data_IF_212785283003
#
_entry.id   IF_212785283003
#
_cell.length_a   1.000
_cell.length_b   1.000
_cell.length_c   1.000
_cell.angle_alpha   90.00
_cell.angle_beta   90.00
_cell.angle_gamma   90.00
#
_symmetry.space_group_name_H-M   'P 1'
#
loop_
_entity.id
_entity.type
_entity.pdbx_description
1 polymer ?
#
# COMPACT_ATOMS: atom_id res chain seq x y z
N UNK A 1 -4.21 -15.81 25.71
CA UNK A 1 -3.06 -15.42 25.86
C UNK A 1 -2.64 -15.72 23.87
N UNK A 2 -2.68 -14.56 23.37
CA UNK A 2 -2.08 -14.76 21.72
C UNK A 2 -1.19 -14.86 21.54
N UNK A 3 -0.41 -16.79 20.83
CA UNK A 3 1.04 -16.79 20.69
C UNK A 3 1.18 -15.51 19.68
N UNK A 4 2.08 -14.94 20.43
CA UNK A 4 3.25 -14.07 18.93
C UNK A 4 4.14 -15.11 18.23
N UNK A 5 3.61 -15.86 17.47
CA UNK A 5 4.02 -16.25 16.33
C UNK A 5 5.33 -15.74 16.33
N UNK A 6 6.89 -16.79 16.36
CA UNK A 6 8.13 -16.11 16.22
C UNK A 6 8.30 -15.76 14.66
N UNK A 7 8.17 -14.61 14.59
CA UNK A 7 8.26 -14.23 12.81
C UNK A 7 9.35 -15.00 12.07
N UNK A 8 10.82 -15.97 12.95
CA UNK A 8 11.45 -16.19 12.37
C UNK A 8 10.67 -18.12 12.01
N UNK A 9 9.85 -18.53 12.91
CA UNK A 9 9.57 -19.86 12.38
C UNK A 9 8.69 -20.15 11.47
N UNK A 10 8.03 -19.13 11.48
CA UNK A 10 6.86 -19.08 10.07
C UNK A 10 7.83 -18.94 8.71
N UNK A 11 8.51 -17.89 9.03
CA UNK A 11 9.41 -17.80 7.33
C UNK A 11 9.89 -19.17 7.17
N UNK A 12 10.46 -20.18 8.39
CA UNK A 12 11.26 -20.99 8.11
C UNK A 12 10.16 -21.96 7.68
N UNK A 13 9.18 -22.26 8.27
CA UNK A 13 8.24 -23.31 7.76
C UNK A 13 7.68 -23.20 6.76
N UNK A 14 7.30 -22.11 6.03
CA UNK A 14 7.03 -21.42 4.31
C UNK A 14 8.08 -22.02 3.45
N UNK A 15 9.37 -21.54 4.15
CA UNK A 15 10.33 -21.83 3.43
C UNK A 15 10.67 -23.43 2.95
N UNK A 16 10.56 -24.45 4.01
CA UNK A 16 10.20 -25.93 4.03
C UNK A 16 9.79 -26.62 3.29
N UNK A 17 8.40 -26.03 3.54
CA UNK A 17 7.56 -26.07 2.45
C UNK A 17 7.36 -25.70 1.15
N UNK A 18 7.76 -24.67 0.51
CA UNK A 18 8.31 -24.33 -0.63
C UNK A 18 9.77 -25.28 -1.69
N UNK A 19 10.01 -25.85 -0.50
CA UNK A 19 11.38 -26.82 -0.82
C UNK A 19 10.89 -28.14 -1.00
N UNK A 20 9.72 -28.29 -0.21
CA UNK A 20 8.88 -29.93 -0.42
C UNK A 20 7.90 -29.72 -1.21
N UNK A 21 7.23 -28.79 -2.00
CA UNK A 21 6.49 -28.88 -2.94
C UNK A 21 6.34 -27.17 -3.65
N UNK A 22 6.89 -27.42 -4.82
CA UNK A 22 7.41 -26.00 -5.41
C UNK A 22 5.70 -26.11 -6.20
N UNK A 23 4.56 -25.23 -5.20
CA UNK A 23 3.70 -24.41 -5.41
C UNK A 23 3.43 -23.54 -5.89
N UNK A 24 2.48 -22.94 -6.51
CA UNK A 24 1.94 -21.21 -6.52
C UNK A 24 1.72 -20.68 -5.59
N UNK A 25 0.78 -21.47 -4.58
CA UNK A 25 0.02 -21.21 -3.26
C UNK A 25 1.15 -20.94 -2.44
N UNK A 26 2.31 -22.16 -1.94
CA UNK A 26 3.40 -21.69 -1.17
C UNK A 26 4.36 -20.95 -1.45
N UNK A 27 4.66 -20.61 -2.59
CA UNK A 27 5.52 -19.84 -3.16
C UNK A 27 4.95 -18.09 -3.31
N UNK A 28 4.11 -17.79 -2.96
CA UNK A 28 3.03 -16.81 -2.64
C UNK A 28 2.91 -16.56 -1.22
N UNK A 29 2.85 -17.68 -0.43
CA UNK A 29 2.75 -17.39 1.26
C UNK A 29 4.00 -17.13 1.42
N UNK A 30 5.30 -17.66 1.09
CA UNK A 30 6.26 -17.20 1.23
C UNK A 30 6.80 -16.19 1.34
N UNK A 31 6.70 -15.39 -0.10
CA UNK A 31 6.53 -13.97 -0.92
C UNK A 31 6.06 -13.32 -0.01
N UNK A 32 4.92 -13.49 0.54
CA UNK A 32 3.74 -12.45 1.73
C UNK A 32 4.50 -12.43 2.96
N UNK A 33 5.34 -13.53 3.28
CA UNK A 33 5.79 -13.84 4.52
C UNK A 33 7.17 -12.75 4.65
N UNK A 34 8.14 -13.03 3.38
CA UNK A 34 9.05 -11.84 2.70
C UNK A 34 8.96 -10.15 2.68
N UNK A 35 7.20 -9.98 2.42
CA UNK A 35 7.22 -8.82 2.35
C UNK A 35 7.01 -8.31 3.62
N UNK A 36 6.26 -9.25 5.22
CA UNK A 36 6.26 -8.69 6.40
C UNK A 36 7.13 -8.79 7.23
N UNK A 37 8.37 -9.48 6.31
CA UNK A 37 9.42 -9.38 7.63
C UNK A 37 10.16 -8.05 6.81
N UNK A 38 10.18 -7.24 5.41
CA UNK A 38 11.04 -6.31 4.88
C UNK A 38 12.27 -7.42 4.26
N UNK A 39 11.54 -8.22 3.77
CA UNK A 39 12.86 -9.33 3.29
C UNK A 39 12.09 -8.94 1.32
N UNK A 40 12.75 -7.64 0.92
CA UNK A 40 11.81 -7.23 -0.10
C UNK A 40 12.51 -7.93 -2.13
N UNK A 41 14.29 -8.32 -1.42
CA UNK A 41 14.55 -8.99 -2.74
C UNK A 41 13.99 -10.43 -2.93
N UNK A 42 14.08 -11.17 -1.65
CA UNK A 42 13.18 -12.72 -1.80
C UNK A 42 12.10 -12.73 -2.30
N UNK A 43 11.23 -11.48 -1.84
CA UNK A 43 9.43 -11.93 -2.64
C UNK A 43 9.84 -10.91 -4.03
N UNK A 44 10.18 -10.12 -4.17
CA UNK A 44 10.39 -9.81 -5.97
C UNK A 44 10.44 -11.46 -5.80
N UNK A 45 12.19 -12.01 -6.06
CA UNK A 45 12.26 -13.02 -6.51
C UNK A 45 11.07 -14.24 -6.87
N UNK A 46 10.52 -14.70 -5.77
CA UNK A 46 9.15 -15.17 -5.92
C UNK A 46 7.81 -14.93 -6.63
N UNK A 47 7.91 -13.61 -6.49
CA UNK A 47 6.81 -12.73 -7.25
C UNK A 47 7.18 -13.26 -8.63
N UNK A 48 7.80 -13.13 -8.83
CA UNK A 48 8.21 -13.18 -10.58
C UNK A 48 8.40 -14.34 -11.15
N UNK A 49 8.95 -15.13 -10.29
CA UNK A 49 8.84 -16.97 -10.69
C UNK A 49 7.19 -17.02 -10.50
N UNK A 50 6.42 -16.91 -9.63
CA UNK A 50 4.81 -17.18 -9.64
C UNK A 50 4.07 -16.47 -11.17
N UNK A 51 4.44 -14.96 -11.13
CA UNK A 51 4.13 -14.63 -12.65
C UNK A 51 4.50 -15.26 -13.98
N UNK A 52 5.90 -16.10 -14.17
CA UNK A 52 6.30 -16.87 -15.15
C UNK A 52 5.24 -18.17 -15.23
N UNK A 53 4.63 -18.55 -14.21
CA UNK A 53 4.04 -19.96 -14.50
C UNK A 53 2.73 -19.49 -15.22
N UNK A 54 2.04 -21.26 -15.96
CA UNK A 54 1.02 -20.86 -16.55
C UNK A 54 -0.60 -19.26 -16.11
N UNK A 55 -0.54 -20.23 -14.38
CA UNK A 55 -1.23 -19.93 -13.96
C UNK A 55 -1.43 -19.10 -12.52
N UNK A 56 0.16 -17.82 -12.65
CA UNK A 56 0.47 -17.25 -11.95
C UNK A 56 0.13 -15.82 -12.73
N UNK A 57 -0.43 -15.40 -13.49
CA UNK A 57 -0.56 -14.50 -14.29
C UNK A 57 -1.46 -13.64 -13.74
N UNK A 58 -2.16 -13.59 -12.52
CA UNK A 58 -3.02 -13.05 -11.45
C UNK A 58 -2.64 -11.26 -10.81
N UNK A 59 -3.77 -10.69 -10.99
CA UNK A 59 -3.62 -9.03 -10.79
C UNK A 59 -2.86 -9.18 -8.71
N UNK A 60 -3.40 -10.43 -8.27
CA UNK A 60 -2.76 -10.20 -6.67
C UNK A 60 -1.30 -10.50 -6.87
N UNK A 61 -0.76 -10.94 -7.91
CA UNK A 61 0.58 -11.44 -7.66
C UNK A 61 1.62 -10.03 -8.07
N UNK A 62 1.10 -10.24 -9.46
CA UNK A 62 1.52 -8.55 -9.29
C UNK A 62 1.71 -7.33 -8.19
N UNK A 63 0.17 -7.05 -7.53
CA UNK A 63 0.32 -6.25 -6.41
C UNK A 63 1.26 -6.72 -5.13
N UNK A 64 1.78 -8.10 -5.12
CA UNK A 64 3.00 -8.35 -4.33
C UNK A 64 4.18 -8.09 -5.30
N UNK A 65 4.41 -8.57 -6.24
CA UNK A 65 5.24 -7.55 -7.17
C UNK A 65 5.54 -6.16 -6.88
N UNK A 66 4.41 -4.83 -6.79
CA UNK A 66 5.56 -3.68 -6.70
C UNK A 66 4.85 -3.21 -5.46
N UNK A 67 4.53 -4.36 -4.09
CA UNK A 67 5.32 -3.59 -2.65
C UNK A 67 6.37 -4.12 -3.04
N UNK A 68 6.87 -5.37 -2.88
CA UNK A 68 8.15 -5.80 -3.32
C UNK A 68 9.34 -4.63 -4.19
N UNK A 69 8.84 -4.09 -5.11
CA UNK A 69 9.96 -3.19 -5.80
C UNK A 69 9.44 -1.42 -5.27
N UNK A 70 8.63 -1.65 -4.40
CA UNK A 70 8.32 0.04 -3.46
C UNK A 70 9.28 -0.47 -2.13
N UNK A 71 8.91 -1.06 -1.27
CA UNK A 71 10.42 -1.55 -0.74
C UNK A 71 11.49 -1.92 -0.91
N UNK A 72 11.90 -2.22 -2.59
CA UNK A 72 13.30 -1.97 -2.54
C UNK A 72 13.98 -0.56 -3.00
N UNK A 73 12.81 0.39 -3.05
CA UNK A 73 12.99 1.98 -3.26
C UNK A 73 13.05 1.64 -4.47
N UNK A 74 12.80 0.61 -5.78
CA UNK A 74 12.73 0.87 -7.06
C UNK A 74 11.06 1.36 -7.82
N UNK A 75 11.07 2.78 -7.27
CA UNK A 75 9.68 3.31 -7.39
C UNK A 75 9.25 3.35 -8.89
N UNK A 76 9.93 3.08 -9.86
CA UNK A 76 9.34 3.52 -11.49
C UNK A 76 9.09 2.23 -11.81
N UNK A 77 9.53 1.03 -11.61
CA UNK A 77 9.26 -0.65 -11.13
C UNK A 77 8.13 -0.71 -10.68
N UNK A 78 7.83 -0.16 -9.38
CA UNK A 78 6.91 -0.37 -8.72
C UNK A 78 5.49 0.62 -9.58
N UNK A 79 5.85 1.95 -9.96
CA UNK A 79 4.61 2.31 -10.95
C UNK A 79 4.51 1.57 -12.15
N UNK A 80 5.52 1.32 -13.14
CA UNK A 80 4.89 0.82 -14.12
C UNK A 80 4.33 -0.97 -14.15
N UNK A 81 4.57 -1.59 -12.59
CA UNK A 81 4.00 -2.60 -12.01
C UNK A 81 2.06 -2.60 -12.19
N UNK A 82 2.14 -1.01 -11.64
CA UNK A 82 0.33 -1.20 -11.19
C UNK A 82 0.00 -0.44 -12.21
N UNK A 83 0.09 0.41 -12.93
CA UNK A 83 0.25 0.98 -14.19
C UNK A 83 -0.44 -0.58 -15.29
N UNK A 84 0.24 -1.22 -14.92
CA UNK A 84 0.09 -3.20 -15.72
C UNK A 84 -0.90 -3.22 -15.61
N UNK A 85 -0.85 -3.29 -14.07
CA UNK A 85 -2.29 -4.20 -13.58
C UNK A 85 -3.56 -3.50 -13.90
N UNK A 86 -3.45 -2.18 -14.21
CA UNK A 86 -4.90 -1.26 -14.36
C UNK A 86 -5.01 -1.39 -15.56
N UNK A 87 -4.25 -1.56 -16.32
CA UNK A 87 -3.97 -1.67 -18.07
C UNK A 87 -4.86 -3.35 -17.98
N UNK A 88 -4.66 -4.11 -17.41
CA UNK A 88 -4.47 -5.44 -17.83
C UNK A 88 -6.03 -6.21 -17.15
N UNK A 89 -6.27 -5.25 -16.03
CA UNK A 89 -7.45 -5.59 -15.29
C UNK A 89 -8.17 -4.59 -14.79
N UNK A 90 -8.99 -3.56 -15.73
CA UNK A 90 -9.64 -2.69 -15.13
C UNK A 90 -10.80 -2.84 -14.07
N UNK A 91 -11.23 -3.86 -14.18
CA UNK A 91 -12.29 -4.06 -13.16
C UNK A 91 -11.48 -4.32 -11.58
N UNK A 92 -10.77 -4.76 -11.61
CA UNK A 92 -9.68 -5.51 -10.56
C UNK A 92 -9.60 -4.07 -9.30
N UNK A 93 -10.62 -3.71 -8.74
CA UNK A 93 -10.66 -2.59 -7.63
C UNK A 93 -10.10 -2.78 -6.43
N UNK A 94 -8.78 -2.26 -5.99
CA UNK A 94 -8.00 -2.89 -5.02
C UNK A 94 -7.20 -1.26 -4.29
N UNK A 95 -7.66 -1.14 -3.50
CA UNK A 95 -7.75 0.18 -2.77
C UNK A 95 -6.35 0.89 -2.48
N UNK A 96 -6.15 -0.47 -1.70
CA UNK A 96 -4.36 -0.85 -1.42
C UNK A 96 -3.29 -0.31 -1.92
N UNK A 97 -3.52 -1.14 -3.27
CA UNK A 97 -2.95 -0.65 -4.34
C UNK A 97 -2.73 0.54 -5.13
N UNK A 98 -4.06 1.01 -5.24
CA UNK A 98 -3.91 2.65 -5.77
C UNK A 98 -3.66 3.19 -5.27
N UNK A 99 -3.94 2.93 -3.65
CA UNK A 99 -3.36 3.97 -2.70
C UNK A 99 -1.54 3.59 -2.76
N UNK A 100 -0.92 2.37 -2.91
CA UNK A 100 0.51 2.05 -3.10
C UNK A 100 1.25 2.87 -4.34
N UNK A 101 -0.11 3.16 -5.43
CA UNK A 101 0.50 3.92 -6.95
C UNK A 101 0.82 5.46 -6.60
N UNK A 102 0.01 6.11 -5.90
CA UNK A 102 -0.24 7.54 -5.04
C UNK A 102 1.45 7.68 -4.23
N UNK A 103 1.50 6.78 -3.33
CA UNK A 103 2.32 6.98 -2.62
C UNK A 103 4.25 7.09 -3.25
N UNK A 104 3.66 5.88 -4.55
CA UNK A 104 5.07 5.47 -5.39
C UNK A 104 5.08 6.85 -6.00
N UNK A 105 3.74 7.81 -6.75
CA UNK A 105 4.67 8.23 -7.75
C UNK A 105 4.71 9.95 -6.86
N UNK A 106 4.54 9.66 -5.49
CA UNK A 106 5.22 10.63 -4.92
C UNK A 106 6.28 10.97 -3.95
N UNK A 107 7.32 9.26 -3.69
CA UNK A 107 8.10 9.11 -3.66
C UNK A 107 9.46 9.75 -5.23
N UNK A 108 8.35 9.16 -5.97
CA UNK A 108 9.66 9.53 -7.48
C UNK A 108 9.07 10.89 -7.58
N UNK A 109 8.75 11.99 -7.01
CA UNK A 109 9.20 13.18 -7.61
C UNK A 109 7.56 13.75 -8.59
N UNK A 110 6.78 12.35 -9.28
CA UNK A 110 5.66 12.81 -9.74
C UNK A 110 4.41 13.43 -9.11
N UNK A 111 4.79 14.97 -8.68
CA UNK A 111 3.59 15.36 -7.85
C UNK A 111 2.38 15.35 -8.46
N UNK A 112 2.68 16.23 -9.38
CA UNK A 112 0.86 16.73 -9.93
C UNK A 112 -0.24 15.12 -10.08
N UNK A 113 0.78 14.13 -10.86
CA UNK A 113 0.23 12.73 -10.84
C UNK A 113 -0.63 11.86 -9.36
N UNK A 114 0.51 12.16 -8.32
CA UNK A 114 0.54 11.53 -6.88
C UNK A 114 -0.84 12.04 -6.12
N UNK A 115 -0.85 13.72 -6.43
CA UNK A 115 -2.17 14.56 -6.21
C UNK A 115 -3.49 14.12 -6.66
N UNK A 116 -3.45 13.89 -8.09
CA UNK A 116 -4.59 13.27 -8.81
C UNK A 116 -4.74 11.88 -8.02
N UNK A 117 -4.05 10.82 -8.03
CA UNK A 117 -4.12 9.77 -7.57
C UNK A 117 -4.74 9.42 -6.47
N UNK A 118 -4.01 10.54 -5.21
CA UNK A 118 -4.64 10.56 -3.94
C UNK A 118 -6.35 11.22 -3.93
N UNK A 119 -6.55 12.09 -5.15
CA UNK A 119 -7.88 12.68 -4.78
C UNK A 119 -8.80 11.18 -5.37
N UNK A 120 -8.59 10.61 -6.48
CA UNK A 120 -9.48 9.71 -6.85
C UNK A 120 -9.36 8.69 -5.53
N UNK A 121 -8.19 8.02 -5.13
CA UNK A 121 -8.54 7.20 -4.19
C UNK A 121 -9.28 7.57 -2.49
N UNK A 122 -8.99 8.71 -2.39
CA UNK A 122 -9.31 9.18 -1.17
C UNK A 122 -11.05 8.99 -1.60
N UNK A 123 -11.77 9.19 -2.65
CA UNK A 123 -12.95 8.64 -2.49
C UNK A 123 -13.80 7.47 -2.17
N UNK A 124 -12.93 6.28 -2.60
CA UNK A 124 -13.53 5.30 -1.89
C UNK A 124 -12.80 4.05 -1.08
N UNK A 125 -11.36 4.65 -0.67
CA UNK A 125 -10.67 4.18 0.29
C UNK A 125 -11.33 3.98 1.86
N UNK A 126 -10.67 2.74 2.43
CA UNK A 126 -11.69 2.78 3.85
C UNK A 126 -10.74 3.45 4.42
N UNK A 127 -10.98 4.69 4.84
CA UNK A 127 -9.82 5.28 5.56
C UNK A 127 -9.35 6.71 5.40
N UNK A 128 -8.69 7.38 5.97
CA UNK A 128 -8.52 8.72 6.31
C UNK A 128 -7.48 9.10 5.39
N UNK A 129 -6.41 7.80 5.04
CA UNK A 129 -4.47 8.03 4.94
C UNK A 129 -5.04 8.80 3.62
N UNK A 130 -5.59 8.52 2.21
CA UNK A 130 -5.07 8.99 0.92
C UNK A 130 -5.38 10.23 0.94
N UNK A 131 -6.41 10.67 1.99
CA UNK A 131 -6.88 12.39 1.97
C UNK A 131 -5.97 13.00 2.81
N UNK A 132 -5.04 12.57 4.10
CA UNK A 132 -4.22 13.20 4.63
C UNK A 132 -3.28 13.00 3.83
N UNK A 133 -2.26 12.29 3.40
CA UNK A 133 -1.43 12.21 2.31
C UNK A 133 -1.52 13.40 1.87
N UNK A 134 -2.54 13.05 0.62
CA UNK A 134 -3.08 14.52 -0.14
C UNK A 134 -2.86 15.92 0.41
N UNK A 135 -2.95 16.44 1.51
CA UNK A 135 -3.04 17.26 2.41
C UNK A 135 -1.05 17.64 2.63
N UNK A 136 -1.02 16.50 3.28
CA UNK A 136 -0.05 16.77 3.48
C UNK A 136 1.52 17.37 2.42
N UNK A 137 0.76 16.97 1.34
CA UNK A 137 1.78 16.56 0.06
C UNK A 137 1.27 18.73 -0.61
N UNK A 138 0.13 18.40 -0.56
CA UNK A 138 -0.17 20.12 -0.37
C UNK A 138 0.18 20.96 0.43
N UNK A 139 0.79 20.40 1.48
CA UNK A 139 1.43 21.87 2.32
C UNK A 139 2.52 22.01 2.00
N UNK A 140 3.37 20.55 1.70
CA UNK A 140 4.81 20.71 1.40
C UNK A 140 5.12 21.54 0.00
N UNK A 141 4.13 21.84 -0.95
CA UNK A 141 3.83 22.41 -1.98
C UNK A 141 3.59 23.86 -1.29
N UNK A 142 3.51 24.06 -0.68
CA UNK A 142 3.17 25.67 -0.65
C UNK A 142 1.55 26.28 -0.49
N UNK A 143 0.74 24.75 -0.60
CA UNK A 143 -0.71 25.14 -0.96
C UNK A 143 -1.45 25.11 0.20
N UNK A 144 -1.00 25.85 1.25
CA UNK A 144 -1.58 25.59 2.37
C UNK A 144 -3.25 25.95 2.72
N UNK A 145 -4.12 26.85 1.81
CA UNK A 145 -5.27 26.43 2.09
C UNK A 145 -6.21 25.33 1.71
N UNK A 146 -6.13 24.76 0.66
CA UNK A 146 -6.58 23.54 -0.15
C UNK A 146 -5.92 22.58 1.16
N UNK A 147 -4.59 22.28 1.63
CA UNK A 147 -4.31 21.42 2.71
C UNK A 147 -5.19 21.23 3.96
N UNK A 148 -5.29 22.86 4.45
CA UNK A 148 -6.59 22.47 5.32
C UNK A 148 -7.74 22.65 5.53
N UNK A 149 -8.26 22.86 4.02
CA UNK A 149 -9.80 22.52 3.76
C UNK A 149 -10.33 20.57 3.94
N UNK A 150 -9.22 19.91 3.61
CA UNK A 150 -9.16 18.43 3.29
C UNK A 150 -9.00 18.11 4.58
N UNK A 151 -7.91 18.53 5.43
CA UNK A 151 -7.15 18.51 6.51
C UNK A 151 -8.61 18.08 7.97
N UNK A 152 -9.53 19.81 7.83
CA UNK A 152 -10.45 20.10 8.17
C UNK A 152 -11.48 19.23 8.27
N UNK A 153 -11.49 18.56 6.75
CA UNK A 153 -12.99 17.96 6.59
C UNK A 153 -12.81 16.77 7.12
N UNK A 154 -11.26 16.09 7.04
CA UNK A 154 -10.95 14.61 7.82
C UNK A 154 -11.44 14.77 8.99
N UNK A 155 -10.95 15.46 10.09
CA UNK A 155 -10.56 15.60 11.23
C UNK A 155 -12.41 15.81 11.80
N UNK A 156 -13.29 16.12 11.28
CA UNK A 156 -14.40 16.58 11.54
C UNK A 156 -15.03 15.22 11.22
N UNK A 157 -14.70 14.61 10.29
CA UNK A 157 -15.43 13.49 9.65
C UNK A 157 -14.66 12.26 10.91
N UNK A 158 -13.44 11.85 11.45
CA UNK A 158 -13.45 11.10 11.90
C UNK A 158 -13.57 11.77 13.49
N UNK A 159 -13.55 12.87 13.88
CA UNK A 159 -14.02 13.20 14.79
C UNK A 159 -15.58 12.95 15.57
N UNK A 160 -16.10 12.37 14.52
CA UNK A 160 -17.54 12.51 15.00
C UNK A 160 -17.69 10.70 15.04
N UNK A 161 -16.86 10.05 13.92
CA UNK A 161 -16.85 8.19 14.05
C UNK A 161 -16.84 7.79 15.63
N UNK A 162 -17.16 6.56 15.76
CA UNK A 162 -16.95 5.45 16.82
C UNK A 162 -16.01 5.27 17.65
N UNK A 163 -15.63 5.19 19.02
CA UNK A 163 -13.78 5.25 19.52
C UNK A 163 -13.59 4.14 18.81
N UNK A 164 -14.16 2.98 18.60
CA UNK A 164 -12.50 1.91 17.98
C UNK A 164 -12.42 2.44 16.44
N UNK A 165 -13.22 2.75 15.56
CA UNK A 165 -12.36 3.88 14.42
C UNK A 165 -11.86 4.51 14.62
N UNK A 166 -11.96 5.58 15.53
CA UNK A 166 -11.44 7.06 15.82
C UNK A 166 -9.41 6.09 16.48
N UNK A 167 -9.66 5.24 16.99
CA UNK A 167 -8.49 4.53 17.60
C UNK A 167 -7.64 3.83 16.62
N UNK A 168 -8.11 3.14 15.45
CA UNK A 168 -7.66 3.16 14.25
C UNK A 168 -7.35 3.31 13.52
N UNK A 169 -8.12 5.17 13.70
CA UNK A 169 -6.81 6.17 12.58
C UNK A 169 -6.72 7.11 13.07
N UNK A 170 -5.73 7.01 14.26
CA UNK A 170 -5.93 8.14 15.47
C UNK A 170 -4.70 8.82 14.72
N UNK A 171 -3.47 7.97 14.22
CA UNK A 171 -2.33 8.78 13.67
C UNK A 171 -2.97 9.99 12.34
N UNK A 172 -3.92 9.26 11.44
CA UNK A 172 -4.51 10.26 10.51
C UNK A 172 -5.28 11.54 11.06
N UNK A 173 -6.24 11.39 12.32
CA UNK A 173 -7.19 12.43 13.01
C UNK A 173 -5.64 13.04 13.54
N UNK A 174 -4.98 12.85 14.06
CA UNK A 174 -3.56 13.96 14.68
C UNK A 174 -3.17 14.34 13.91
N UNK A 175 -2.54 14.32 12.62
CA UNK A 175 -2.31 14.65 11.36
C UNK A 175 -3.09 15.60 11.00
N UNK A 176 -4.54 15.34 10.44
CA UNK A 176 -4.97 15.79 10.22
C UNK A 176 -5.24 17.18 11.06
N UNK A 177 -5.73 17.47 12.38
CA UNK A 177 -5.66 18.29 13.12
C UNK A 177 -4.31 19.35 13.21
N UNK A 178 -3.20 18.52 13.04
CA UNK A 178 -2.51 19.24 12.69
C UNK A 178 -2.36 20.36 11.95
N UNK A 179 -2.40 19.77 10.84
CA UNK A 179 -2.40 20.64 9.23
C UNK A 179 -4.02 21.30 9.09
N UNK A 180 -4.52 20.91 9.41
CA UNK A 180 -5.86 22.03 10.06
C UNK A 180 -5.53 23.59 10.83
N UNK A 181 -5.37 23.04 11.85
CA UNK A 181 -4.76 23.84 12.53
C UNK A 181 -5.96 24.09 14.18
N UNK A 182 -6.34 22.88 14.45
CA UNK A 182 -7.55 22.67 15.30
C UNK A 182 -7.29 21.20 15.96
#
# INVERSE_FOLDING_TARGET
>A
MAGAMDPTRRYRQLRDDLDLVDTIANRAALAEECLALGKYDEALGHYDRVLALPLGDEPVFMLGKARAEFGLGALDAAIATLEEVKRRWPSYQFAEGHLLYAIALEKAGRTDEALANYDDVGRYYPGAEPRVRQAQLLQRLGRGEEARAIATDVARSLGRAPDHVRRRQAQWLTAARQIAGV
#
